data_IF_013897825739
#
_entry.id   IF_013897825739
#
_cell.length_a   1.000
_cell.length_b   1.000
_cell.length_c   1.000
_cell.angle_alpha   90.00
_cell.angle_beta   90.00
_cell.angle_gamma   90.00
#
_symmetry.space_group_name_H-M   'P 1'
#
loop_
_entity.id
_entity.type
_entity.pdbx_description
1 polymer ?
#
# COMPACT_ATOMS: atom_id res chain seq x y z
N UNK A 1 1.26 21.53 69.69
CA UNK A 1 0.96 21.95 68.24
C UNK A 1 1.70 21.58 66.97
N UNK A 2 1.12 20.44 66.51
CA UNK A 2 1.41 19.26 66.11
C UNK A 2 1.16 19.50 64.54
N UNK A 3 2.17 19.70 63.75
CA UNK A 3 2.46 20.41 62.13
C UNK A 3 2.09 19.12 61.13
N UNK A 4 1.01 19.15 60.68
CA UNK A 4 0.04 17.65 59.80
C UNK A 4 0.89 18.27 58.34
N UNK A 5 2.00 17.79 57.99
CA UNK A 5 2.97 17.48 56.41
C UNK A 5 1.68 16.65 55.93
N UNK A 6 1.09 17.47 54.66
CA UNK A 6 -0.26 17.22 53.95
C UNK A 6 1.13 16.86 52.50
N UNK A 7 1.55 15.51 52.28
CA UNK A 7 2.04 15.18 50.84
C UNK A 7 1.02 15.05 50.08
N UNK A 8 0.89 16.07 48.86
CA UNK A 8 0.10 16.02 47.95
C UNK A 8 0.98 14.98 47.09
N UNK A 9 0.30 13.69 46.83
CA UNK A 9 1.01 13.20 45.86
C UNK A 9 0.65 13.56 44.86
N UNK A 10 1.30 13.73 43.95
CA UNK A 10 1.01 14.48 42.57
C UNK A 10 0.78 13.17 41.63
N UNK A 11 -0.03 12.24 40.59
CA UNK A 11 -0.75 11.53 40.23
C UNK A 11 0.27 12.30 39.13
N UNK A 12 1.34 12.07 38.74
CA UNK A 12 1.63 11.98 36.99
C UNK A 12 0.70 11.17 36.29
N UNK A 13 -0.31 11.92 35.53
CA UNK A 13 -0.88 11.50 34.19
C UNK A 13 0.19 11.71 33.32
N UNK A 14 0.86 10.45 32.69
CA UNK A 14 1.38 10.11 31.75
C UNK A 14 0.64 10.94 30.70
N UNK A 15 0.68 12.65 30.37
CA UNK A 15 -0.20 12.59 28.93
C UNK A 15 0.90 12.37 28.12
N UNK A 16 0.77 11.64 27.13
CA UNK A 16 1.62 11.53 25.54
C UNK A 16 2.01 12.72 25.23
N UNK A 17 2.92 12.56 25.59
CA UNK A 17 3.60 14.04 24.57
C UNK A 17 3.52 13.77 23.58
N UNK A 18 2.82 13.91 22.57
CA UNK A 18 3.46 13.34 20.96
C UNK A 18 3.89 14.20 20.63
N UNK A 19 5.77 13.67 20.77
CA UNK A 19 6.47 14.39 19.59
C UNK A 19 6.74 14.13 18.49
N UNK A 20 6.74 15.20 17.65
CA UNK A 20 6.62 14.67 16.21
C UNK A 20 7.65 13.88 15.64
N UNK A 21 7.21 12.62 14.83
CA UNK A 21 8.56 11.94 14.52
C UNK A 21 8.37 10.82 15.50
N UNK A 22 7.66 10.38 16.44
CA UNK A 22 7.83 9.01 16.91
C UNK A 22 6.97 8.12 16.39
N UNK A 23 7.62 7.13 16.14
CA UNK A 23 7.43 5.57 15.41
C UNK A 23 6.37 5.07 16.63
N UNK A 24 5.02 4.51 16.16
CA UNK A 24 4.37 3.72 16.91
C UNK A 24 4.04 2.52 16.51
N UNK A 25 3.92 1.20 16.79
CA UNK A 25 3.78 -0.42 16.39
C UNK A 25 2.15 -0.02 16.59
N UNK A 26 1.83 -0.64 15.81
CA UNK A 26 0.29 -0.65 15.10
C UNK A 26 0.13 -2.36 15.30
N UNK A 27 -1.40 -2.89 15.19
CA UNK A 27 -1.70 -4.32 14.80
C UNK A 27 -0.87 -4.46 13.60
N UNK A 28 -0.37 -5.76 13.83
CA UNK A 28 -0.08 -6.90 12.70
C UNK A 28 -1.00 -7.25 12.17
N UNK A 29 -1.01 -7.42 10.69
CA UNK A 29 -1.81 -8.29 9.80
C UNK A 29 -1.48 -9.73 10.01
N UNK A 30 -2.48 -10.78 9.50
CA UNK A 30 -2.42 -11.68 9.51
C UNK A 30 -1.92 -12.76 8.38
N UNK A 31 -1.48 -12.01 7.12
CA UNK A 31 -1.00 -12.25 5.51
C UNK A 31 0.40 -12.78 5.99
N UNK A 32 0.44 -13.51 5.25
CA UNK A 32 2.31 -13.83 5.18
C UNK A 32 3.29 -12.36 4.89
N UNK A 33 4.34 -12.20 5.40
CA UNK A 33 5.41 -11.31 5.36
C UNK A 33 5.22 -11.42 3.74
N UNK A 34 5.93 -10.13 3.77
CA UNK A 34 5.62 -9.31 2.09
C UNK A 34 7.16 -8.41 1.47
N UNK A 35 7.45 -7.99 0.79
CA UNK A 35 7.94 -6.96 0.03
C UNK A 35 7.77 -6.36 -1.13
N UNK A 36 7.78 -5.77 -1.24
CA UNK A 36 8.03 -5.28 -2.83
C UNK A 36 5.80 -5.08 -2.92
N UNK A 37 4.82 -4.92 -1.93
CA UNK A 37 3.67 -4.54 -1.53
C UNK A 37 3.39 -3.03 -2.28
N UNK A 38 1.71 -2.79 -2.54
CA UNK A 38 1.67 -1.88 -2.94
C UNK A 38 0.99 -0.98 -2.45
N UNK A 39 0.75 0.09 -1.93
CA UNK A 39 -0.48 1.01 -0.61
C UNK A 39 -1.39 1.86 -1.39
N UNK A 40 -2.11 2.00 -1.04
CA UNK A 40 -3.19 3.55 -0.59
C UNK A 40 -3.96 3.79 0.33
N UNK A 41 -4.24 5.25 0.08
CA UNK A 41 -5.31 5.56 1.79
C UNK A 41 -6.52 5.81 1.09
N UNK A 42 -7.94 5.52 1.42
CA UNK A 42 -8.63 6.22 1.67
C UNK A 42 -9.77 6.31 2.87
N UNK A 43 -9.64 7.70 2.75
CA UNK A 43 -10.27 8.22 4.64
C UNK A 43 -9.40 7.54 6.00
N UNK A 44 -10.37 6.76 6.58
CA UNK A 44 -9.40 6.02 8.11
C UNK A 44 -8.78 4.92 7.42
N UNK A 45 -8.71 4.52 6.11
CA UNK A 45 -8.38 3.40 5.96
C UNK A 45 -7.47 3.17 5.02
N UNK A 46 -6.20 2.23 5.31
CA UNK A 46 -4.98 2.21 4.67
C UNK A 46 -5.30 0.86 4.20
N UNK A 47 -4.29 0.68 3.02
CA UNK A 47 -4.48 -0.86 1.86
C UNK A 47 -2.93 -1.54 1.58
N UNK A 48 -3.27 -2.28 1.69
CA UNK A 48 -1.74 -3.07 1.64
C UNK A 48 -2.38 -4.13 0.77
N UNK A 49 -1.95 -4.09 -0.95
CA UNK A 49 -1.60 -4.99 -1.66
C UNK A 49 -0.68 -5.78 -2.36
N UNK A 50 -0.86 -7.26 -2.87
CA UNK A 50 0.29 -7.70 -3.66
C UNK A 50 1.27 -7.90 -2.89
N UNK A 51 2.35 -8.09 -3.63
CA UNK A 51 3.99 -8.08 -3.22
C UNK A 51 4.40 -9.36 -3.41
N UNK A 52 5.44 -9.51 -2.94
CA UNK A 52 6.48 -10.65 -3.20
C UNK A 52 6.63 -11.67 -1.93
N UNK A 53 6.36 -12.98 -1.97
CA UNK A 53 6.54 -13.63 -0.60
C UNK A 53 7.56 -14.97 -0.72
N UNK A 54 8.56 -14.14 -0.32
CA UNK A 54 10.52 -14.62 -0.35
C UNK A 54 10.47 -16.02 0.18
N UNK A 55 9.24 -16.98 1.17
CA UNK A 55 9.74 -18.35 1.30
C UNK A 55 9.46 -18.86 -0.31
N UNK A 56 8.37 -18.79 -0.66
CA UNK A 56 7.92 -19.66 -1.93
C UNK A 56 8.41 -19.10 -3.04
N UNK A 57 9.23 -18.02 -3.28
CA UNK A 57 9.13 -16.95 -4.07
C UNK A 57 7.54 -16.64 -4.74
N UNK A 58 6.64 -16.40 -4.23
CA UNK A 58 5.41 -16.46 -5.00
C UNK A 58 5.11 -14.62 -5.05
N UNK A 59 4.37 -14.35 -6.32
CA UNK A 59 3.88 -12.94 -6.00
C UNK A 59 2.56 -12.76 -5.86
N UNK A 60 2.01 -12.28 -4.94
CA UNK A 60 0.66 -12.03 -4.24
C UNK A 60 -0.38 -10.91 -5.03
N UNK A 61 -1.58 -11.57 -4.86
CA UNK A 61 -2.81 -10.83 -5.51
C UNK A 61 -3.81 -10.13 -4.38
N UNK A 62 -3.13 -10.45 -3.18
CA UNK A 62 -4.53 -10.20 -1.80
C UNK A 62 -4.50 -9.21 -1.89
N UNK A 63 -5.75 -8.13 -0.90
CA UNK A 63 -5.53 -6.82 -0.46
C UNK A 63 -6.20 -6.79 1.28
N UNK A 64 -5.67 -6.29 1.90
CA UNK A 64 -5.53 -6.20 3.52
C UNK A 64 -6.06 -4.41 3.34
N UNK A 65 -7.02 -4.28 4.27
CA UNK A 65 -8.07 -3.47 4.97
C UNK A 65 -7.08 -3.24 6.56
N UNK A 66 -6.14 -1.77 6.46
CA UNK A 66 -6.55 -1.51 7.99
C UNK A 66 -7.12 -0.83 8.51
N UNK A 67 -8.21 -0.70 9.63
CA UNK A 67 -8.66 0.21 10.03
C UNK A 67 -8.01 1.14 11.59
N UNK A 68 -7.65 2.36 10.79
CA UNK A 68 -7.02 2.82 12.20
C UNK A 68 -7.89 3.54 13.40
N UNK A 69 -9.02 3.27 13.22
CA UNK A 69 -9.73 3.64 14.37
C UNK A 69 -9.86 2.30 15.29
N UNK A 70 -10.15 1.21 14.73
CA UNK A 70 -10.07 0.01 15.43
C UNK A 70 -8.72 -0.64 15.70
N UNK A 71 -7.68 -0.37 15.07
CA UNK A 71 -6.34 -0.61 14.96
C UNK A 71 -6.56 -1.74 14.65
N UNK A 72 -7.38 -2.88 13.25
CA UNK A 72 -7.55 -3.80 12.98
C UNK A 72 -7.06 -3.99 11.42
N UNK A 73 -6.69 -5.52 10.87
CA UNK A 73 -6.68 -5.75 9.74
C UNK A 73 -8.06 -6.59 9.65
N UNK A 74 -8.21 -6.23 8.03
CA UNK A 74 -9.41 -7.31 7.08
C UNK A 74 -8.80 -8.04 5.73
N UNK A 75 -8.89 -8.46 5.59
CA UNK A 75 -8.69 -9.33 4.38
C UNK A 75 -9.93 -8.77 3.29
N UNK A 76 -9.52 -8.20 2.11
CA UNK A 76 -10.69 -8.19 1.16
C UNK A 76 -10.52 -9.00 0.11
N UNK A 77 -11.58 -8.59 -0.74
CA UNK A 77 -11.41 -9.38 -1.97
C UNK A 77 -10.06 -9.35 -3.00
N UNK A 78 -9.66 -10.21 -2.73
CA UNK A 78 -8.55 -10.12 -3.82
C UNK A 78 -8.13 -10.00 -5.12
N UNK A 79 -7.42 -9.32 -5.81
CA UNK A 79 -7.05 -8.45 -7.09
C UNK A 79 -7.42 -9.98 -7.91
N UNK A 80 -8.33 -9.93 -9.10
CA UNK A 80 -8.87 -10.50 -9.85
C UNK A 80 -7.38 -11.60 -10.86
N UNK A 81 -6.44 -11.33 -11.12
CA UNK A 81 -5.46 -11.16 -11.85
C UNK A 81 -4.29 -12.01 -11.08
N UNK A 82 -3.15 -11.88 -11.64
CA UNK A 82 -2.01 -13.01 -10.93
C UNK A 82 -1.36 -11.64 -10.49
N UNK A 83 -0.84 -12.66 -9.13
CA UNK A 83 0.09 -11.85 -8.68
C UNK A 83 1.24 -10.74 -8.50
N UNK A 84 1.11 -9.74 -8.06
CA UNK A 84 2.77 -8.64 -8.58
C UNK A 84 3.28 -8.10 -7.27
N UNK A 85 4.62 -7.78 -7.58
CA UNK A 85 4.95 -6.94 -7.08
C UNK A 85 5.58 -5.76 -7.73
N UNK A 86 6.09 -4.60 -6.81
CA UNK A 86 6.38 -3.26 -7.39
C UNK A 86 5.55 -2.91 -8.00
N UNK A 87 4.22 -3.08 -7.90
CA UNK A 87 3.01 -2.29 -8.60
C UNK A 87 2.99 -0.71 -7.70
N UNK A 88 2.18 0.03 -8.34
CA UNK A 88 2.20 1.14 -7.40
C UNK A 88 0.54 1.68 -6.88
N UNK A 89 0.33 1.85 -6.07
CA UNK A 89 -0.98 2.21 -5.82
C UNK A 89 -1.53 3.85 -5.34
N UNK A 90 -2.47 4.39 -5.23
CA UNK A 90 -3.52 5.49 -5.30
C UNK A 90 -4.54 5.24 -5.39
N UNK A 91 -5.27 6.95 -4.66
CA UNK A 91 -6.80 6.68 -4.90
C UNK A 91 -7.26 8.09 -4.93
N UNK A 92 -8.43 7.70 -6.00
CA UNK A 92 -9.00 8.94 -6.33
C UNK A 92 -10.55 8.85 -6.50
N UNK A 93 -11.25 9.72 -5.81
CA UNK A 93 -13.02 9.48 -5.36
C UNK A 93 -13.15 8.79 -4.87
N UNK A 94 -12.60 8.30 -3.65
CA UNK A 94 -13.12 6.64 -2.70
C UNK A 94 -12.86 5.54 -3.45
N UNK A 95 -12.02 5.66 -4.71
CA UNK A 95 -12.16 4.13 -4.45
C UNK A 95 -10.19 4.26 -4.76
N UNK A 96 -9.79 2.45 -4.84
CA UNK A 96 -8.56 2.47 -5.01
C UNK A 96 -8.22 2.07 -6.15
N UNK A 97 -6.62 2.52 -6.75
CA UNK A 97 -5.98 2.20 -8.19
C UNK A 97 -4.74 1.39 -7.68
N UNK A 98 -4.44 0.20 -8.34
CA UNK A 98 -3.59 -0.80 -8.46
C UNK A 98 -3.32 -0.80 -10.13
N UNK A 99 -1.85 -0.26 -10.55
CA UNK A 99 -1.58 -0.30 -12.07
C UNK A 99 0.48 -0.83 -12.02
N UNK A 100 0.84 -1.18 -12.90
CA UNK A 100 2.02 -1.57 -13.53
C UNK A 100 2.51 -2.27 -12.16
N UNK A 101 3.80 -2.75 -12.59
CA UNK A 101 4.29 -4.02 -11.30
C UNK A 101 4.98 -5.06 -12.64
N UNK A 102 5.62 -6.43 -11.49
CA UNK A 102 6.34 -7.41 -12.38
C UNK A 102 5.21 -8.43 -11.69
N UNK A 103 4.69 -9.35 -13.38
CA UNK A 103 3.89 -10.77 -12.47
C UNK A 103 4.73 -11.69 -12.95
N UNK A 104 4.53 -13.00 -12.56
CA UNK A 104 5.30 -13.97 -12.55
C UNK A 104 4.64 -14.92 -13.61
N UNK A 105 5.54 -15.52 -14.82
CA UNK A 105 5.09 -16.38 -15.53
C UNK A 105 6.17 -17.93 -15.41
N UNK A 106 5.80 -19.12 -14.64
CA UNK A 106 6.61 -20.02 -14.40
C UNK A 106 7.91 -19.27 -13.17
N UNK A 107 8.64 -19.78 -14.30
CA UNK A 107 10.23 -19.21 -13.65
C UNK A 107 10.52 -17.46 -13.99
N UNK A 108 10.32 -16.79 -14.93
CA UNK A 108 9.94 -15.42 -15.53
C UNK A 108 9.41 -14.72 -14.56
N UNK A 109 10.04 -13.49 -15.29
CA UNK A 109 8.85 -12.32 -14.45
C UNK A 109 8.69 -11.31 -15.51
N UNK A 110 7.92 -10.51 -15.70
CA UNK A 110 7.39 -9.40 -17.13
C UNK A 110 6.83 -8.24 -15.81
N UNK A 111 7.40 -7.46 -16.78
CA UNK A 111 6.16 -6.18 -16.87
C UNK A 111 5.07 -5.92 -17.09
N UNK A 112 3.71 -5.45 -16.33
CA UNK A 112 2.86 -4.87 -17.22
C UNK A 112 2.19 -3.77 -16.74
N UNK A 113 1.24 -3.17 -17.62
CA UNK A 113 0.72 -1.71 -17.56
C UNK A 113 -0.70 -1.77 -17.11
N UNK A 114 -1.24 -2.87 -16.75
CA UNK A 114 -2.96 -2.84 -16.47
C UNK A 114 -2.87 -2.60 -14.92
N UNK A 115 -4.36 -1.69 -15.24
CA UNK A 115 -4.96 -0.97 -13.98
C UNK A 115 -6.09 -1.42 -13.44
N UNK A 116 -5.96 -1.50 -12.36
CA UNK A 116 -7.22 -2.31 -11.88
C UNK A 116 -7.88 -1.51 -10.50
N UNK A 117 -9.14 -0.69 -10.70
CA UNK A 117 -9.62 -0.19 -9.54
C UNK A 117 -10.13 -0.79 -8.49
N UNK A 118 -10.40 -0.72 -7.39
CA UNK A 118 -10.87 -1.33 -6.40
C UNK A 118 -12.23 -0.28 -5.38
N UNK A 119 -12.85 -1.07 -5.27
CA UNK A 119 -14.56 -0.48 -4.79
C UNK A 119 -14.61 -0.92 -3.24
N UNK A 120 -14.02 -0.29 -2.08
CA UNK A 120 -14.15 -0.46 -1.14
C UNK A 120 -15.92 -0.82 -0.42
N UNK A 121 -16.79 -0.06 -0.67
CA UNK A 121 -17.92 0.13 -0.77
C UNK A 121 -19.12 -1.52 -1.01
N UNK A 122 -18.22 -1.94 -2.44
CA UNK A 122 -18.98 -2.95 -3.47
C UNK A 122 -18.01 -4.50 -2.97
N UNK A 123 -16.45 -3.91 -2.22
CA UNK A 123 -15.89 -5.26 -2.17
C UNK A 123 -15.07 -5.71 -3.95
N UNK A 124 -14.95 -5.35 -4.32
CA UNK A 124 -14.55 -5.36 -5.62
C UNK A 124 -14.18 -4.60 -6.92
N UNK A 125 -13.59 -5.66 -8.00
CA UNK A 125 -12.21 -4.95 -8.59
C UNK A 125 -12.91 -5.32 -9.84
N UNK A 126 -12.39 -4.09 -10.67
CA UNK A 126 -12.77 -3.67 -11.54
C UNK A 126 -11.77 -3.17 -12.48
N UNK A 127 -11.56 -3.79 -14.01
CA UNK A 127 -10.32 -3.38 -14.56
C UNK A 127 -10.48 -1.46 -15.42
N UNK A 128 -9.38 -1.50 -16.00
CA UNK A 128 -9.36 0.10 -16.10
C UNK A 128 -8.50 0.05 -17.63
N UNK A 129 -8.49 1.03 -17.69
CA UNK A 129 -7.44 1.45 -19.30
C UNK A 129 -6.00 0.98 -18.43
N UNK A 130 -5.13 0.67 -19.35
CA UNK A 130 -3.81 0.28 -19.15
C UNK A 130 -2.79 1.58 -18.91
N UNK A 131 -2.26 2.02 -17.92
CA UNK A 131 -1.37 2.91 -17.74
C UNK A 131 -0.71 3.23 -19.22
N UNK A 132 -0.94 4.41 -19.66
CA UNK A 132 -0.14 4.70 -21.31
C UNK A 132 0.78 4.86 -21.35
N UNK A 133 1.83 5.35 -20.18
CA UNK A 133 3.06 5.21 -19.90
C UNK A 133 3.88 3.49 -20.52
N UNK A 134 3.11 3.26 -20.60
CA UNK A 134 3.39 1.32 -21.17
C UNK A 134 4.13 0.58 -19.74
N UNK A 135 4.54 -0.28 -19.91
CA UNK A 135 4.88 -1.39 -18.64
C UNK A 135 6.08 -1.15 -17.89
N UNK A 136 5.78 -1.29 -16.74
CA UNK A 136 6.86 -0.88 -15.78
C UNK A 136 6.68 -1.69 -14.25
N UNK A 137 7.70 -1.51 -13.22
CA UNK A 137 8.10 -2.00 -12.04
C UNK A 137 8.35 -1.24 -11.49
N UNK A 138 8.79 -0.79 -9.79
CA UNK A 138 9.16 0.11 -9.11
C UNK A 138 8.75 1.92 -9.40
N UNK A 139 7.63 1.95 -9.80
CA UNK A 139 7.21 3.37 -10.23
C UNK A 139 6.73 4.06 -9.29
N UNK A 140 6.37 5.44 -9.48
CA UNK A 140 5.97 6.31 -7.97
C UNK A 140 4.57 6.55 -8.37
N UNK A 141 3.99 6.79 -7.57
CA UNK A 141 2.17 6.99 -7.58
C UNK A 141 1.80 8.09 -6.50
N UNK A 142 1.13 9.13 -6.56
CA UNK A 142 0.25 9.78 -5.84
C UNK A 142 -1.21 10.48 -6.38
N UNK A 143 -1.91 11.40 -5.81
CA UNK A 143 -3.13 11.91 -5.83
C UNK A 143 -3.10 13.40 -5.65
N UNK A 144 -3.59 14.28 -6.62
CA UNK A 144 -4.29 15.29 -6.21
C UNK A 144 -4.79 15.93 -7.47
N UNK A 145 -5.85 16.90 -6.50
CA UNK A 145 -7.16 17.33 -6.92
C UNK A 145 -8.18 16.86 -7.36
N UNK A 146 -7.87 15.26 -7.14
CA UNK A 146 -9.45 14.21 -7.83
C UNK A 146 -8.27 13.80 -8.99
N UNK A 147 -7.24 13.88 -9.54
CA UNK A 147 -6.53 12.77 -10.24
C UNK A 147 -5.38 12.17 -9.68
N UNK A 148 -4.95 10.94 -10.63
CA UNK A 148 -3.92 10.28 -9.77
C UNK A 148 -2.99 10.32 -10.72
N UNK A 149 -1.24 10.39 -10.62
CA UNK A 149 -0.48 10.74 -11.61
C UNK A 149 0.43 9.27 -11.01
N UNK A 150 0.98 8.61 -11.81
CA UNK A 150 2.39 7.63 -12.35
C UNK A 150 2.97 8.13 -12.85
N UNK A 151 4.46 8.14 -12.33
CA UNK A 151 5.84 8.15 -13.47
C UNK A 151 6.96 7.29 -12.72
N UNK A 152 7.71 7.50 -13.24
CA UNK A 152 9.73 6.75 -13.00
C UNK A 152 8.83 5.56 -13.08
N UNK A 153 9.85 4.59 -12.43
CA UNK A 153 10.07 3.02 -12.46
C UNK A 153 10.98 2.66 -13.71
N UNK A 154 11.08 1.31 -13.81
CA UNK A 154 11.98 0.83 -15.16
C UNK A 154 10.71 -0.19 -15.57
N UNK A 155 10.83 -0.12 -17.10
CA UNK A 155 10.64 -1.65 -17.61
C UNK A 155 11.79 -1.95 -18.16
N UNK A 156 11.99 -3.59 -17.18
CA UNK A 156 13.31 -4.43 -17.96
C UNK A 156 12.40 -4.85 -19.23
N UNK A 157 12.49 -4.77 -20.60
CA UNK A 157 12.29 -5.57 -21.16
C UNK A 157 13.35 -6.69 -21.19
N UNK A 158 12.71 -7.65 -22.12
CA UNK A 158 13.87 -8.82 -22.42
C UNK A 158 15.47 -8.25 -22.78
N UNK A 159 15.22 -7.01 -23.06
CA UNK A 159 16.63 -6.51 -23.37
C UNK A 159 17.30 -5.82 -22.84
N UNK A 160 17.01 -5.79 -21.35
CA UNK A 160 17.73 -4.48 -20.09
C UNK A 160 18.10 -3.82 -20.48
N UNK A 161 16.55 -2.80 -21.51
CA UNK A 161 17.04 -0.87 -21.52
C UNK A 161 16.10 -0.57 -20.69
N UNK A 162 17.15 0.77 -19.63
CA UNK A 162 16.30 1.37 -19.19
C UNK A 162 15.97 2.55 -19.40
N UNK A 163 14.47 2.84 -19.54
CA UNK A 163 13.83 3.60 -20.36
C UNK A 163 13.42 4.36 -19.26
N UNK A 164 14.11 5.85 -19.02
CA UNK A 164 13.74 6.97 -18.28
C UNK A 164 12.10 7.51 -18.65
N UNK A 165 11.28 7.33 -18.10
CA UNK A 165 9.91 7.96 -18.49
C UNK A 165 9.78 9.48 -17.84
N UNK A 166 9.37 10.24 -18.87
CA UNK A 166 8.89 11.29 -18.50
C UNK A 166 7.56 11.03 -17.95
N UNK A 167 7.14 12.06 -16.27
CA UNK A 167 5.73 12.33 -15.56
C UNK A 167 5.22 13.33 -16.52
N UNK A 168 3.74 12.47 -16.83
CA UNK A 168 2.85 13.46 -17.90
C UNK A 168 1.57 13.84 -16.83
#
# INVERSE_FOLDING_TARGET
MLLAIVCIAGSCTDEDEYTQGQWMKKASYNGVYRAYASGFTIGNYGYLCGGFYGANKDYLNDLWEYDMSRNSWTQCADMPVAGRKAAVGFAVNGKGYITTGSVKDGSSSYCVADTWEYDPATDTWTRKDDFKGGVRDGALAFSIGGYGYVGTGCNSDATGSESAYKMD
#
